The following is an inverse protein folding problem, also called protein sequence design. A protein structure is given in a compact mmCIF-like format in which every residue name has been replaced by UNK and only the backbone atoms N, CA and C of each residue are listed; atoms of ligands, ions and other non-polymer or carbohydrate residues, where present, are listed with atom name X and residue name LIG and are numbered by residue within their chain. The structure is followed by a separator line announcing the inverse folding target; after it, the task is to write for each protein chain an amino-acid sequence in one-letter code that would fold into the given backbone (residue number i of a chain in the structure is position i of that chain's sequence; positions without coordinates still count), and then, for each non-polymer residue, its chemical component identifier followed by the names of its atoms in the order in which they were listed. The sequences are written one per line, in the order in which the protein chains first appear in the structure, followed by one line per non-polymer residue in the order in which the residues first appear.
data_IF_973600641539
#
_entry.id   IF_973600641539
#
_cell.length_a   1.000
_cell.length_b   1.000
_cell.length_c   1.000
_cell.angle_alpha   90.00
_cell.angle_beta   90.00
_cell.angle_gamma   90.00
#
_symmetry.space_group_name_H-M   'P 1'
#
loop_
_entity.id
_entity.type
_entity.pdbx_description
1 polymer ?
#
# COMPACT_ATOMS: atom_id res chain seq x y z
N UNK A 1 -5.02 -12.25 2.66
CA UNK A 1 -3.67 -12.84 2.89
C UNK A 1 -2.46 -11.69 3.73
N UNK A 2 -1.93 -12.38 4.55
CA UNK A 2 -0.97 -11.40 5.48
C UNK A 2 0.58 -11.99 4.89
N UNK A 3 1.74 -10.63 4.96
CA UNK A 3 3.00 -11.03 5.15
C UNK A 3 3.70 -9.69 5.28
N UNK A 4 5.06 -9.89 5.02
CA UNK A 4 6.18 -8.67 4.86
C UNK A 4 6.31 -8.23 3.58
N UNK A 5 7.55 -7.26 3.09
CA UNK A 5 7.62 -7.06 2.18
C UNK A 5 8.82 -8.03 1.13
N UNK A 6 9.32 -8.87 2.77
CA UNK A 6 9.79 -9.97 1.92
C UNK A 6 9.50 -11.47 2.01
N UNK A 7 8.37 -11.52 2.68
CA UNK A 7 7.37 -13.05 2.00
C UNK A 7 6.22 -12.61 1.01
N UNK A 8 5.91 -11.49 0.45
CA UNK A 8 5.24 -11.36 -0.30
C UNK A 8 5.90 -10.37 -1.70
N UNK A 9 6.02 -11.31 -2.70
CA UNK A 9 6.54 -11.07 -3.59
C UNK A 9 6.09 -10.96 -5.11
N UNK A 10 6.40 -10.34 -5.86
CA UNK A 10 5.85 -10.79 -7.56
C UNK A 10 4.38 -10.18 -7.49
N UNK A 11 3.59 -9.92 -8.72
CA UNK A 11 2.13 -9.29 -8.23
C UNK A 11 1.06 -10.45 -7.72
N UNK A 12 0.49 -9.29 -6.67
CA UNK A 12 -0.90 -10.48 -6.43
C UNK A 12 -1.64 -9.48 -7.04
N UNK A 13 -2.73 -11.05 -6.96
CA UNK A 13 -4.48 -10.45 -7.21
C UNK A 13 -5.10 -10.29 -5.67
N UNK A 14 -5.54 -9.60 -5.28
CA UNK A 14 -6.45 -9.09 -4.19
C UNK A 14 -7.39 -9.56 -4.01
N UNK A 15 -8.28 -10.40 -4.22
CA UNK A 15 -10.06 -10.59 -4.53
C UNK A 15 -10.34 -10.07 -2.77
N UNK A 16 -9.82 -10.01 -2.20
CA UNK A 16 -10.24 -9.73 -0.81
C UNK A 16 -9.89 -8.84 0.71
N UNK A 17 -8.39 -9.41 1.13
CA UNK A 17 -7.82 -8.35 1.80
C UNK A 17 -6.12 -9.03 1.21
N UNK A 18 -5.68 -7.87 1.44
CA UNK A 18 -4.07 -8.11 2.02
C UNK A 18 -3.73 -7.18 3.03
N UNK A 19 -2.50 -7.59 3.70
CA UNK A 19 -1.53 -7.00 5.10
C UNK A 19 -0.87 -7.10 4.67
N UNK A 20 0.06 -5.71 5.11
CA UNK A 20 1.50 -5.62 5.30
C UNK A 20 1.50 -5.69 6.80
N UNK A 21 2.00 -6.67 7.69
CA UNK A 21 2.55 -6.51 9.08
C UNK A 21 4.00 -6.16 9.44
N UNK A 22 4.43 -4.90 8.84
CA UNK A 22 5.58 -4.81 8.76
C UNK A 22 6.21 -3.89 9.76
N UNK A 23 7.60 -4.43 10.73
CA UNK A 23 7.92 -4.09 11.81
C UNK A 23 9.25 -3.20 11.08
N UNK A 24 9.79 -3.35 10.21
CA UNK A 24 11.24 -3.17 9.84
C UNK A 24 11.04 -2.60 8.68
N UNK A 25 11.44 -1.19 8.33
CA UNK A 25 11.53 -1.03 6.50
C UNK A 25 11.09 -1.72 5.32
N UNK A 26 10.62 -1.73 4.34
CA UNK A 26 11.04 -2.58 3.39
C UNK A 26 10.26 -2.15 2.21
N UNK A 27 10.85 -2.03 0.96
CA UNK A 27 10.17 -2.18 -0.33
C UNK A 27 9.35 -3.37 -1.18
N UNK A 28 8.09 -3.15 -1.58
CA UNK A 28 7.38 -3.65 -2.40
C UNK A 28 7.09 -3.59 -3.57
N UNK A 29 7.82 -3.89 -4.99
CA UNK A 29 7.90 -3.60 -6.29
C UNK A 29 6.92 -4.25 -6.98
N UNK A 30 6.33 -5.45 -6.47
CA UNK A 30 4.81 -6.08 -7.26
C UNK A 30 3.76 -5.17 -7.54
N UNK A 31 2.81 -5.14 -8.20
CA UNK A 31 1.76 -4.78 -8.90
C UNK A 31 0.81 -5.62 -7.94
N UNK A 32 -0.45 -4.46 -7.47
CA UNK A 32 -2.00 -5.39 -6.54
C UNK A 32 -2.74 -4.93 -7.06
N UNK A 33 -3.38 -5.50 -7.95
CA UNK A 33 -4.86 -5.58 -8.37
C UNK A 33 -6.28 -6.34 -7.61
N UNK A 34 -7.21 -6.42 -7.88
CA UNK A 34 -8.25 -6.77 -7.47
C UNK A 34 -9.49 -6.16 -6.86
N UNK A 35 -10.59 -6.89 -6.36
CA UNK A 35 -11.21 -5.70 -5.58
C UNK A 35 -11.13 -5.63 -4.34
N UNK A 36 -9.96 -6.20 -3.46
CA UNK A 36 -9.73 -6.26 -1.91
C UNK A 36 -9.16 -4.82 -1.66
N UNK A 37 -9.26 -5.22 -0.44
CA UNK A 37 -8.33 -4.34 0.37
C UNK A 37 -7.10 -4.41 0.67
N UNK A 38 -6.31 -3.22 0.92
CA UNK A 38 -4.77 -3.21 1.77
C UNK A 38 -5.28 -2.53 2.62
N UNK A 39 -4.35 -3.39 3.20
CA UNK A 39 -3.90 -3.33 5.28
C UNK A 39 -2.27 -2.82 5.66
N UNK A 40 -2.10 -1.72 6.13
CA UNK A 40 -0.71 -1.63 6.67
C UNK A 40 -0.60 -1.91 8.10
N UNK A 41 -0.12 -2.53 8.84
CA UNK A 41 0.15 -2.64 10.00
C UNK A 41 1.60 -2.83 10.47
N UNK A 42 2.22 -2.78 12.00
CA UNK A 42 3.37 -2.96 11.83
C UNK A 42 4.13 -1.19 12.40
N UNK A 43 5.28 -0.84 13.23
CA UNK A 43 5.78 -0.11 13.23
C UNK A 43 6.86 0.27 11.94
N UNK A 44 6.97 -0.32 10.95
CA UNK A 44 7.96 0.15 10.08
C UNK A 44 7.48 0.60 9.02
N UNK A 45 8.24 1.04 7.96
CA UNK A 45 7.54 1.45 6.62
C UNK A 45 7.76 0.88 5.68
N UNK A 46 6.53 0.53 4.46
CA UNK A 46 5.71 0.01 3.32
C UNK A 46 6.16 0.76 2.55
N UNK A 47 7.41 0.81 1.59
CA UNK A 47 7.22 1.52 0.24
C UNK A 47 6.67 1.19 -0.98
N UNK A 48 5.66 1.52 -1.53
CA UNK A 48 4.68 0.94 -2.47
C UNK A 48 5.71 1.41 -4.07
N UNK A 49 6.34 0.77 -4.85
CA UNK A 49 6.83 1.22 -5.81
C UNK A 49 6.20 0.62 -7.07
N UNK A 50 5.18 -0.20 -7.20
CA UNK A 50 4.23 -1.16 -8.28
C UNK A 50 2.98 -0.04 -8.36
N UNK A 51 2.96 -0.26 -9.67
CA UNK A 51 1.55 0.50 -9.79
C UNK A 51 0.12 -0.73 -9.52
N UNK A 52 -0.59 -0.27 -8.55
CA UNK A 52 -1.29 -0.98 -7.69
C UNK A 52 -2.60 -0.38 -8.45
N UNK A 53 -3.64 -1.23 -8.80
CA UNK A 53 -4.97 -1.75 -9.17
C UNK A 53 -6.39 -1.95 -8.44
N UNK A 54 -5.77 -2.23 -7.37
CA UNK A 54 -6.98 -2.51 -6.04
C UNK A 54 -8.05 -2.46 -5.67
N UNK A 55 -9.22 -1.86 -6.00
CA UNK A 55 -10.20 -1.35 -5.88
C UNK A 55 -10.83 -0.73 -4.53
N UNK A 56 -10.29 -2.12 -3.50
CA UNK A 56 -11.08 -2.53 -2.05
C UNK A 56 -10.66 -0.74 -0.96
N UNK A 57 -10.09 0.05 -1.50
CA UNK A 57 -9.08 0.71 -0.50
C UNK A 57 -8.27 0.44 0.58
N UNK A 58 -7.87 1.20 1.16
CA UNK A 58 -5.89 1.10 2.04
C UNK A 58 -6.67 2.13 3.23
N UNK A 59 -6.39 1.14 4.13
CA UNK A 59 -6.18 1.20 5.78
C UNK A 59 -4.74 1.13 6.43
N UNK A 60 -4.83 2.66 7.00
CA UNK A 60 -3.11 2.40 7.30
C UNK A 60 -3.28 3.07 9.00
N UNK A 61 -3.11 1.68 9.63
CA UNK A 61 -3.56 1.69 11.03
C UNK A 61 -1.77 2.08 11.69
N UNK A 62 -1.07 1.03 11.59
CA UNK A 62 0.57 1.84 12.17
C UNK A 62 1.66 1.87 11.22
N UNK A 63 2.35 3.01 12.00
CA UNK A 63 4.00 2.83 10.91
C UNK A 63 3.73 3.63 9.66
N UNK A 64 3.94 3.58 8.49
CA UNK A 64 4.45 4.47 7.16
C UNK A 64 3.87 3.60 6.39
N UNK A 65 3.20 4.17 5.55
CA UNK A 65 2.66 3.59 4.56
C UNK A 65 3.61 4.52 3.48
N UNK A 66 4.47 4.38 2.70
CA UNK A 66 5.42 5.74 1.36
C UNK A 66 4.49 4.59 -0.12
N UNK A 67 4.65 5.64 -0.63
CA UNK A 67 3.67 5.88 -1.92
C UNK A 67 3.79 6.73 -3.36
N UNK A 68 4.08 6.62 -4.31
CA UNK A 68 3.10 7.28 -5.01
C UNK A 68 2.28 7.54 -5.88
N UNK A 69 1.90 8.79 -6.32
CA UNK A 69 0.32 9.11 -6.67
C UNK A 69 -0.70 8.20 -7.95
N UNK A 70 0.24 7.29 -8.43
CA UNK A 70 -0.09 6.00 -9.02
C UNK A 70 -0.23 4.51 -8.15
N UNK A 71 0.57 4.64 -6.98
CA UNK A 71 0.71 3.49 -5.74
C UNK A 71 -0.54 3.55 -5.56
N UNK A 72 -1.55 4.03 -4.95
CA UNK A 72 -2.75 3.75 -4.00
C UNK A 72 -3.77 4.02 -4.78
N UNK A 73 -5.00 3.31 -4.90
CA UNK A 73 -6.09 3.25 -4.90
C UNK A 73 -7.02 2.93 -4.78
N UNK A 74 -8.68 4.21 -4.84
CA UNK A 74 -9.77 3.96 -3.77
C UNK A 74 -9.46 4.50 -2.74
N UNK A 75 -10.23 4.84 -1.85
CA UNK A 75 -10.60 5.58 -0.64
C UNK A 75 -8.93 5.07 0.30
N UNK A 76 -8.59 5.78 1.17
CA UNK A 76 -8.03 5.37 2.01
C UNK A 76 -8.00 6.37 3.56
N UNK A 77 -8.15 5.33 4.33
CA UNK A 77 -8.29 5.73 5.62
C UNK A 77 -6.83 5.52 6.53
N UNK A 78 -6.45 6.72 6.72
CA UNK A 78 -5.50 7.13 7.39
C UNK A 78 -5.47 7.54 8.84
N UNK A 79 -4.97 6.22 9.79
CA UNK A 79 -4.59 6.54 11.03
C UNK A 79 -3.44 6.62 11.79
N UNK A 80 -2.53 6.45 10.93
CA UNK A 80 -0.79 6.61 11.08
C UNK A 80 0.08 7.75 9.86
N UNK A 81 0.71 7.34 9.26
CA UNK A 81 1.15 8.27 8.29
C UNK A 81 1.36 7.48 7.06
N UNK A 82 0.87 8.45 6.37
CA UNK A 82 0.79 7.87 4.48
C UNK A 82 1.59 9.42 3.46
N UNK A 83 3.05 8.72 3.37
CA UNK A 83 3.89 9.26 2.52
C UNK A 83 3.98 9.62 1.21
N UNK A 84 3.53 11.00 0.17
CA UNK A 84 3.93 10.85 -0.93
C UNK A 84 4.92 11.18 -1.01
N UNK A 85 5.92 10.12 -2.08
CA UNK A 85 7.56 10.77 -2.42
C UNK A 85 7.58 10.61 -3.72
N UNK A 86 7.13 11.93 -4.36
CA UNK A 86 6.89 11.52 -5.72
C UNK A 86 7.96 13.02 -6.32
N UNK A 87 8.68 12.79 -7.61
CA UNK A 87 9.71 13.91 -7.91
C UNK A 87 8.93 15.38 -8.65
N UNK A 88 7.58 15.05 -9.07
CA UNK A 88 6.14 16.19 -9.65
C UNK A 88 5.17 15.93 -8.75
N UNK A 89 4.58 17.23 -8.67
CA UNK A 89 3.11 16.98 -8.28
C UNK A 89 2.17 16.52 -8.91
N UNK A 90 1.54 15.57 -8.41
CA UNK A 90 0.62 14.40 -8.52
C UNK A 90 -0.74 14.68 -7.98
N UNK A 91 -2.13 14.78 -8.41
CA UNK A 91 -3.10 14.38 -7.66
C UNK A 91 -3.30 13.41 -7.35
N UNK A 92 -3.76 13.21 -6.44
CA UNK A 92 -4.68 12.07 -5.51
C UNK A 92 -5.62 12.12 -5.54
N UNK A 93 -6.61 11.99 -6.66
CA UNK A 93 -8.18 12.45 -6.82
C UNK A 93 -9.03 11.23 -6.95
N UNK A 94 -9.27 11.20 -5.76
CA UNK A 94 -10.83 10.18 -5.31
C UNK A 94 -11.05 11.26 -4.12
N UNK A 95 -12.15 12.38 -4.10
CA UNK A 95 -13.06 12.68 -4.12
C UNK A 95 -13.77 13.85 -4.69
#
# INVERSE_FOLDING_TARGET
LQGTTTSLQGSIVNDTAVIFNQSTDGTYAGSISGSGSLTKLGSGTVILTGANSYSGGTTVIAGTLQCNSGSLSGDTLNNAAVVFNQTSDGTYADV
#
